data_IF_075890121427
#
_entry.id   IF_075890121427
#
_cell.length_a   1.000
_cell.length_b   1.000
_cell.length_c   1.000
_cell.angle_alpha   90.00
_cell.angle_beta   90.00
_cell.angle_gamma   90.00
#
_symmetry.space_group_name_H-M   'P 1'
#
loop_
_entity.id
_entity.type
_entity.pdbx_description
1 polymer ?
#
# COMPACT_ATOMS: atom_id res chain seq x y z
N UNK A 1 -9.97 -20.90 -8.47
CA UNK A 1 -9.07 -19.23 -8.11
C UNK A 1 -10.68 -19.29 -7.75
N UNK A 2 -10.31 -17.85 -6.83
CA UNK A 2 -11.73 -17.03 -6.15
C UNK A 2 -11.39 -15.78 -6.11
N UNK A 3 -12.07 -15.47 -7.02
CA UNK A 3 -12.78 -13.74 -8.03
C UNK A 3 -12.80 -12.77 -6.52
N UNK A 4 -13.36 -13.05 -6.01
CA UNK A 4 -14.25 -12.48 -4.49
C UNK A 4 -14.05 -12.81 -3.01
N UNK A 5 -13.38 -11.91 -2.15
CA UNK A 5 -13.25 -12.33 -0.87
C UNK A 5 -14.67 -12.22 0.03
N UNK A 6 -14.69 -12.99 0.73
CA UNK A 6 -15.72 -13.26 1.37
C UNK A 6 -16.49 -12.09 2.29
N UNK A 7 -15.28 -10.77 2.67
CA UNK A 7 -15.74 -9.97 2.91
C UNK A 7 -16.34 -8.79 1.73
N UNK A 8 -16.13 -9.15 0.64
CA UNK A 8 -16.08 -8.32 -0.92
C UNK A 8 -17.42 -9.24 -1.30
N UNK A 9 -18.07 -10.71 -1.16
CA UNK A 9 -19.29 -10.75 -0.99
C UNK A 9 -19.98 -10.11 0.16
N UNK A 10 -19.94 -9.80 0.74
CA UNK A 10 -21.20 -9.73 1.90
C UNK A 10 -21.89 -8.35 1.26
N UNK A 11 -20.91 -7.14 0.69
CA UNK A 11 -21.70 -6.22 0.66
C UNK A 11 -22.87 -6.14 -0.11
N UNK A 12 -22.18 -7.02 -1.63
CA UNK A 12 -23.05 -7.03 -2.66
C UNK A 12 -24.14 -8.67 -2.80
N UNK A 13 -24.73 -9.06 -1.39
CA UNK A 13 -25.64 -10.03 -1.12
C UNK A 13 -26.73 -9.51 -0.10
N UNK A 14 -26.58 -8.12 0.24
CA UNK A 14 -27.27 -7.10 0.89
C UNK A 14 -27.98 -5.82 0.70
N UNK A 15 -29.20 -5.84 1.05
CA UNK A 15 -30.17 -4.46 1.10
C UNK A 15 -29.78 -3.81 2.39
N UNK A 16 -28.36 -4.01 2.84
CA UNK A 16 -28.05 -3.28 4.20
C UNK A 16 -27.27 -2.16 4.00
N UNK A 17 -27.62 -0.94 4.62
CA UNK A 17 -26.97 0.08 4.91
C UNK A 17 -26.08 0.28 6.11
N UNK A 18 -25.24 -0.71 6.19
CA UNK A 18 -24.25 -1.49 6.72
C UNK A 18 -23.21 -0.76 6.14
N UNK A 19 -22.47 0.85 6.69
CA UNK A 19 -21.64 1.79 6.07
C UNK A 19 -19.81 1.03 6.43
N UNK A 20 -19.76 -0.28 6.94
CA UNK A 20 -18.58 -0.23 7.54
C UNK A 20 -18.92 -1.85 7.77
N UNK A 21 -18.07 -2.20 6.35
CA UNK A 21 -17.34 -3.37 5.85
C UNK A 21 -15.97 -3.32 6.26
N UNK A 22 -15.87 -4.04 7.36
CA UNK A 22 -14.02 -4.39 8.28
C UNK A 22 -13.43 -4.91 6.70
N UNK A 23 -12.51 -4.72 6.16
CA UNK A 23 -11.87 -5.02 4.81
C UNK A 23 -11.04 -6.02 5.65
N UNK A 24 -10.75 -7.21 5.13
CA UNK A 24 -9.44 -7.97 5.22
C UNK A 24 -8.70 -7.81 5.01
N UNK A 25 -7.09 -7.88 5.41
CA UNK A 25 -5.95 -7.86 5.05
C UNK A 25 -5.82 -8.49 3.36
N UNK A 26 -6.09 -9.63 2.89
CA UNK A 26 -6.34 -9.85 1.43
C UNK A 26 -6.85 -8.97 0.92
N UNK A 27 -7.94 -8.54 1.16
CA UNK A 27 -9.01 -7.36 0.21
C UNK A 27 -8.07 -6.66 0.38
N UNK A 28 -7.44 -5.98 1.29
CA UNK A 28 -6.82 -4.63 1.67
C UNK A 28 -5.64 -4.69 0.53
N UNK A 29 -4.79 -5.74 0.26
CA UNK A 29 -3.51 -6.22 -0.35
C UNK A 29 -4.16 -6.41 -2.05
N UNK A 30 -5.02 -7.19 -1.86
CA UNK A 30 -5.95 -6.70 -3.84
C UNK A 30 -5.68 -5.19 -4.04
N UNK A 31 -6.51 -5.02 -3.33
CA UNK A 31 -7.60 -3.15 -3.67
C UNK A 31 -5.78 -2.19 -3.90
N UNK A 32 -5.26 -2.61 -2.98
CA UNK A 32 -3.40 -1.71 -2.91
C UNK A 32 -2.81 -2.00 -4.51
N UNK A 33 -2.94 -3.69 -4.53
CA UNK A 33 -2.31 -4.25 -6.26
C UNK A 33 -2.99 -2.86 -7.44
N UNK A 34 -4.19 -3.36 -7.51
CA UNK A 34 -5.43 -3.13 -8.64
C UNK A 34 -5.35 -1.32 -8.64
N UNK A 35 -5.07 -0.35 -7.28
CA UNK A 35 -4.86 0.49 -7.79
C UNK A 35 -3.52 1.31 -8.03
N UNK A 36 -2.35 0.43 -7.38
CA UNK A 36 -1.16 0.53 -8.18
C UNK A 36 -0.83 0.60 -9.30
N UNK A 37 -1.62 -0.62 -9.89
CA UNK A 37 -1.80 -0.84 -11.75
C UNK A 37 -2.50 0.08 -12.29
N UNK A 38 -3.60 0.42 -12.33
CA UNK A 38 -4.23 1.34 -12.63
C UNK A 38 -4.65 3.26 -12.42
N UNK A 39 -3.63 3.22 -11.58
CA UNK A 39 -4.07 4.61 -10.91
C UNK A 39 -5.23 4.47 -9.91
N UNK A 40 -5.04 6.08 -9.06
CA UNK A 40 -6.08 6.47 -8.44
C UNK A 40 -7.29 6.47 -10.00
N UNK A 41 -7.22 7.06 -10.54
CA UNK A 41 -8.60 7.25 -11.67
C UNK A 41 -9.00 5.82 -11.87
N UNK A 42 -8.29 5.06 -12.02
CA UNK A 42 -8.67 3.57 -13.13
C UNK A 42 -9.52 2.90 -11.27
N UNK A 43 -9.00 2.98 -10.62
CA UNK A 43 -9.44 2.75 -9.32
C UNK A 43 -10.74 3.14 -8.68
N UNK A 44 -10.76 4.36 -9.11
CA UNK A 44 -12.33 5.11 -8.81
C UNK A 44 -13.17 5.06 -9.81
N UNK A 45 -12.51 4.54 -11.01
CA UNK A 45 -13.56 4.28 -11.88
C UNK A 45 -14.35 2.53 -11.57
N UNK A 46 -13.50 1.82 -11.18
CA UNK A 46 -14.11 0.57 -10.98
C UNK A 46 -14.85 0.54 -9.39
N UNK A 47 -15.00 1.21 -8.67
CA UNK A 47 -15.59 1.51 -7.64
C UNK A 47 -16.68 2.34 -7.87
N UNK A 48 -17.03 3.25 -9.13
CA UNK A 48 -18.13 3.68 -9.73
C UNK A 48 -18.69 2.80 -10.14
N UNK A 49 -18.43 1.66 -10.89
CA UNK A 49 -18.61 0.47 -11.63
C UNK A 49 -19.45 -0.77 -10.36
N UNK A 50 -19.42 0.05 -9.33
CA UNK A 50 -19.89 -0.87 -8.42
C UNK A 50 -19.08 -1.88 -7.75
N UNK A 51 -17.99 -2.00 -8.32
CA UNK A 51 -17.02 -2.99 -7.53
C UNK A 51 -16.89 -3.24 -6.03
N UNK A 52 -16.62 -4.04 -4.91
CA UNK A 52 -16.50 -4.29 -3.80
C UNK A 52 -15.42 -4.26 -3.27
N UNK A 53 -14.63 -2.32 -3.45
CA UNK A 53 -13.52 -2.24 -3.20
C UNK A 53 -13.99 -1.36 -2.23
N UNK A 54 -12.09 -1.53 -0.76
CA UNK A 54 -12.20 -0.49 -0.01
C UNK A 54 -12.47 1.28 -0.62
N UNK A 55 -12.79 2.30 0.43
CA UNK A 55 -12.55 3.37 0.18
C UNK A 55 -10.98 3.75 -0.37
N UNK A 56 -10.76 5.00 -0.89
CA UNK A 56 -9.40 5.39 -1.38
C UNK A 56 -8.71 5.72 0.23
N UNK A 57 -9.62 6.32 0.73
CA UNK A 57 -9.11 6.83 2.33
C UNK A 57 -8.54 5.69 3.66
N UNK A 58 -9.56 4.04 3.00
CA UNK A 58 -9.11 3.34 4.16
C UNK A 58 -7.97 2.40 3.68
N UNK A 59 -7.69 2.61 1.96
CA UNK A 59 -6.25 2.30 2.13
C UNK A 59 -5.70 2.96 2.46
N UNK A 60 -5.23 4.82 2.30
CA UNK A 60 -4.41 5.59 2.35
C UNK A 60 -4.01 5.01 4.10
N UNK A 61 -5.49 4.94 4.90
CA UNK A 61 -5.17 4.40 6.77
C UNK A 61 -4.68 3.20 6.91
N UNK A 62 -4.42 2.19 6.40
CA UNK A 62 -4.10 1.02 6.03
C UNK A 62 -2.16 1.01 5.59
N UNK A 63 -2.45 2.12 4.89
CA UNK A 63 -0.20 2.56 4.76
C UNK A 63 -0.01 3.36 5.43
N UNK A 64 -0.56 4.05 6.15
CA UNK A 64 -0.34 5.12 7.85
C UNK A 64 0.48 4.52 8.65
N UNK A 65 0.15 2.98 8.69
CA UNK A 65 0.76 2.37 9.54
C UNK A 65 2.56 2.01 9.54
N UNK A 66 2.66 1.95 7.93
CA UNK A 66 4.26 2.15 7.49
C UNK A 66 4.72 3.57 7.39
N UNK A 67 5.52 3.35 8.43
CA UNK A 67 6.39 4.63 8.58
C UNK A 67 8.02 4.46 7.29
N UNK A 68 8.27 6.08 6.69
CA UNK A 68 9.59 5.54 6.28
C UNK A 68 10.40 6.88 6.80
N UNK A 69 11.27 6.53 7.64
CA UNK A 69 12.46 6.95 8.88
C UNK A 69 13.43 7.58 7.52
N UNK A 70 13.81 8.57 7.91
CA UNK A 70 15.46 9.12 7.25
C UNK A 70 16.51 8.12 7.99
N UNK A 71 17.61 7.29 6.56
CA UNK A 71 18.09 6.54 7.51
C UNK A 71 18.36 5.03 6.36
N UNK A 72 18.87 3.60 6.90
CA UNK A 72 18.51 2.29 6.58
C UNK A 72 16.87 1.84 6.53
N UNK A 73 15.89 1.69 5.67
CA UNK A 73 14.59 1.46 5.96
C UNK A 73 14.78 -0.70 6.31
N UNK A 74 15.13 -0.45 7.46
CA UNK A 74 14.93 -1.86 8.41
C UNK A 74 14.45 -2.85 8.44
N UNK A 75 13.04 -2.36 8.02
CA UNK A 75 11.91 -3.17 7.68
C UNK A 75 11.39 -3.76 6.26
N UNK A 76 12.05 -3.37 5.38
CA UNK A 76 12.53 -3.81 4.15
C UNK A 76 13.38 -4.68 3.52
N UNK A 77 15.09 -3.76 4.86
CA UNK A 77 16.14 -5.38 4.35
C UNK A 77 15.50 -6.68 5.08
N UNK A 78 14.76 -6.79 6.22
CA UNK A 78 14.17 -7.71 7.18
C UNK A 78 13.27 -8.42 6.06
N UNK A 79 12.61 -7.84 5.30
CA UNK A 79 11.84 -8.83 4.58
C UNK A 79 12.25 -9.01 3.58
N UNK A 80 13.40 -8.63 2.74
CA UNK A 80 14.37 -9.06 1.78
C UNK A 80 15.37 -9.75 2.14
N UNK A 81 15.66 -10.11 3.49
CA UNK A 81 16.29 -11.37 4.06
C UNK A 81 15.56 -12.66 4.29
N UNK A 82 14.39 -12.35 4.37
CA UNK A 82 13.09 -14.12 4.16
C UNK A 82 13.54 -14.50 2.35
N UNK A 83 13.98 -13.31 1.69
CA UNK A 83 13.84 -14.14 0.65
C UNK A 83 15.79 -14.66 -0.15
N UNK A 84 15.73 -13.47 0.51
CA UNK A 84 17.84 -14.19 0.61
C UNK A 84 18.00 -15.45 0.94
N UNK A 85 17.04 -15.87 2.04
CA UNK A 85 17.36 -17.12 2.75
C UNK A 85 16.92 -18.41 1.67
N UNK A 86 16.16 -18.31 0.76
CA UNK A 86 15.96 -19.66 -0.51
C UNK A 86 16.32 -19.10 -1.28
N UNK A 87 17.58 -18.25 -1.43
CA UNK A 87 18.56 -18.02 -2.66
C UNK A 87 19.88 -18.74 -2.94
N UNK A 88 20.57 -19.30 -3.83
CA UNK A 88 21.75 -19.84 -3.66
C UNK A 88 22.88 -19.01 -3.60
N UNK A 89 23.89 -19.17 -3.05
CA UNK A 89 24.93 -17.99 -2.85
C UNK A 89 25.13 -17.42 -4.20
N UNK A 90 25.42 -17.85 -5.22
CA UNK A 90 25.25 -16.77 -6.57
C UNK A 90 24.30 -15.91 -6.65
N UNK A 91 23.22 -16.16 -6.28
CA UNK A 91 21.68 -15.28 -6.29
C UNK A 91 21.90 -13.92 -5.42
N UNK A 92 22.93 -14.24 -4.42
CA UNK A 92 22.78 -13.61 -3.37
C UNK A 92 24.16 -12.09 -3.49
N UNK A 93 24.52 -12.00 -4.79
CA UNK A 93 25.82 -11.19 -5.62
C UNK A 93 25.11 -10.43 -6.02
N UNK A 94 25.57 -8.99 -5.18
CA UNK A 94 23.94 -8.08 -5.56
C UNK A 94 25.35 -6.83 -5.42
N UNK A 95 25.03 -5.30 -6.39
CA UNK A 95 25.27 -4.20 -6.68
C UNK A 95 24.64 -3.26 -6.23
N UNK A 96 25.28 -2.53 -4.86
CA UNK A 96 23.70 -1.70 -4.83
C UNK A 96 24.64 0.01 -5.63
N UNK A 97 23.85 0.21 -5.97
CA UNK A 97 24.22 1.58 -7.00
C UNK A 97 23.23 2.73 -6.32
N UNK A 98 23.89 3.88 -6.02
CA UNK A 98 23.29 4.81 -5.40
C UNK A 98 23.26 6.27 -6.10
N UNK A 99 22.28 7.37 -6.68
CA UNK A 99 22.84 8.68 -7.05
C UNK A 99 21.62 9.26 -6.36
N UNK A 100 21.92 10.35 -6.61
CA UNK A 100 21.47 12.08 -5.60
C UNK A 100 20.45 12.50 -6.81
N UNK A 101 19.38 13.23 -5.90
CA UNK A 101 17.86 13.28 -7.11
C UNK A 101 17.80 14.67 -6.56
N UNK A 102 17.90 15.65 -6.90
CA UNK A 102 17.43 16.76 -7.08
C UNK A 102 16.08 16.97 -6.92
N UNK A 103 15.72 17.89 -5.48
CA UNK A 103 14.17 18.10 -4.85
C UNK A 103 13.91 19.74 -4.94
N UNK A 104 12.70 19.93 -4.95
CA UNK A 104 12.48 21.27 -4.81
C UNK A 104 12.39 22.12 -2.91
N UNK A 105 13.72 22.79 -3.28
CA UNK A 105 13.34 23.56 -2.17
C UNK A 105 11.84 24.09 -1.30
N UNK A 106 12.21 23.89 -0.50
CA UNK A 106 10.64 24.35 0.34
C UNK A 106 10.70 23.67 2.20
N UNK A 107 9.38 24.09 2.79
CA UNK A 107 8.94 23.87 4.00
C UNK A 107 7.64 22.70 3.53
N UNK A 108 7.64 21.55 4.42
CA UNK A 108 6.48 20.24 4.40
C UNK A 108 6.45 20.13 6.06
N UNK A 109 4.71 20.33 6.10
CA UNK A 109 4.82 20.40 7.49
C UNK A 109 3.67 18.82 7.25
N UNK A 110 4.25 17.29 8.08
CA UNK A 110 3.85 16.24 8.76
C UNK A 110 2.78 16.97 9.29
N UNK A 111 1.88 17.32 9.84
CA UNK A 111 0.51 17.60 10.36
C UNK A 111 0.72 15.80 11.41
N UNK A 112 0.80 14.93 11.12
CA UNK A 112 0.30 13.97 11.80
C UNK A 112 1.45 13.58 13.01
N UNK A 113 2.97 13.44 12.18
CA UNK A 113 4.00 13.16 12.55
C UNK A 113 4.10 14.98 13.68
N UNK A 114 3.80 15.58 13.21
CA UNK A 114 4.04 17.09 14.12
C UNK A 114 5.85 17.49 13.73
N UNK A 115 6.23 17.01 12.82
CA UNK A 115 7.34 17.26 12.22
C UNK A 115 7.49 18.34 10.78
N UNK A 116 8.33 19.11 10.93
CA UNK A 116 8.55 20.33 10.04
C UNK A 116 9.68 19.24 8.85
N UNK A 117 9.97 19.56 7.65
CA UNK A 117 11.19 19.00 7.61
C UNK A 117 11.19 20.54 6.10
N UNK A 118 12.36 20.84 6.12
CA UNK A 118 13.36 21.32 5.30
C UNK A 118 13.64 21.06 3.80
N UNK A 119 13.36 21.14 2.82
CA UNK A 119 13.84 20.21 1.73
C UNK A 119 14.03 21.38 0.62
#
# INVERSE_FOLDING_TARGET
MKFLNEDQIRPLSRDSNKRSATWSPQTVKQALQIKFSCRTSGYETLRKLRYPLPANRTLARRLQGLKFLPGIFTDMVDLLKTKAEGMQDIEKDCVLLLNGMEISQGYELNRKARTSYAT
#
